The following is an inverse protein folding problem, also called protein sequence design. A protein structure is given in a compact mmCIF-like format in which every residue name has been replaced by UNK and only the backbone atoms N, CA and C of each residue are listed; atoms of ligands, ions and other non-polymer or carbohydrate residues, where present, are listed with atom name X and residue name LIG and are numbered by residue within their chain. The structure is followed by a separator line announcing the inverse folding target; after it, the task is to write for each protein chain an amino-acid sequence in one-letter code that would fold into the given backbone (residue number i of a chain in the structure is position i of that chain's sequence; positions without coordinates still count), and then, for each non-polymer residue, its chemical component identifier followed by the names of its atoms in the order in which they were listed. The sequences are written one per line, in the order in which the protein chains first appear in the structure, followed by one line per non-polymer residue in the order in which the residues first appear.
data_IF_864780820538
#
_entry.id   IF_864780820538
#
_cell.length_a   1.000
_cell.length_b   1.000
_cell.length_c   1.000
_cell.angle_alpha   90.00
_cell.angle_beta   90.00
_cell.angle_gamma   90.00
#
_symmetry.space_group_name_H-M   'P 1'
#
loop_
_entity.id
_entity.type
_entity.pdbx_description
1 polymer ?
#
# COMPACT_ATOMS: atom_id res chain seq x y z
N UNK A 1 -0.64 -25.28 5.30
CA UNK A 1 -0.05 -24.12 6.44
C UNK A 1 1.72 -24.65 6.53
N UNK A 2 1.64 -25.72 7.51
CA UNK A 2 2.92 -26.03 7.59
C UNK A 2 4.00 -26.43 6.42
N UNK A 3 3.42 -26.27 5.30
CA UNK A 3 4.62 -27.00 4.34
C UNK A 3 5.61 -25.93 3.85
N UNK A 4 4.81 -24.34 3.65
CA UNK A 4 5.25 -23.41 3.26
C UNK A 4 6.36 -22.68 4.78
N UNK A 5 5.82 -22.54 5.27
CA UNK A 5 6.38 -22.47 6.91
C UNK A 5 7.99 -23.46 7.07
N UNK A 6 7.69 -24.71 6.57
CA UNK A 6 9.40 -25.67 6.57
C UNK A 6 9.52 -25.80 5.23
N UNK A 7 9.56 -24.98 4.12
CA UNK A 7 10.34 -24.85 2.98
C UNK A 7 10.87 -23.39 3.19
N UNK A 8 11.16 -22.42 4.52
CA UNK A 8 11.39 -21.71 4.98
C UNK A 8 10.96 -19.92 3.65
N UNK A 9 9.36 -20.49 3.34
CA UNK A 9 8.88 -19.65 2.29
C UNK A 9 8.09 -18.28 2.62
N UNK A 10 7.94 -18.08 3.94
CA UNK A 10 7.55 -17.25 5.19
C UNK A 10 8.82 -16.35 5.05
N UNK A 11 9.89 -16.32 4.58
CA UNK A 11 11.36 -15.61 4.38
C UNK A 11 11.58 -14.65 3.48
N UNK A 12 10.99 -15.77 2.27
CA UNK A 12 11.22 -15.34 0.87
C UNK A 12 10.66 -14.05 0.60
N UNK A 13 11.10 -12.87 -0.09
CA UNK A 13 10.85 -12.22 -0.49
C UNK A 13 9.98 -12.62 -1.94
N UNK A 14 8.86 -11.45 -1.38
CA UNK A 14 7.82 -11.31 -3.13
C UNK A 14 7.95 -10.26 -3.53
N UNK A 15 8.82 -9.24 -3.23
CA UNK A 15 8.57 -7.75 -3.41
C UNK A 15 9.30 -7.67 -5.23
N UNK A 16 9.59 -8.37 -5.69
CA UNK A 16 10.12 -8.48 -7.48
C UNK A 16 8.95 -8.37 -8.29
N UNK A 17 8.12 -9.72 -7.75
CA UNK A 17 6.36 -9.57 -8.06
C UNK A 17 5.98 -8.50 -8.59
N UNK A 18 5.94 -7.83 -7.53
CA UNK A 18 5.14 -6.54 -7.50
C UNK A 18 5.72 -5.59 -8.90
N UNK A 19 6.90 -5.54 -8.57
CA UNK A 19 7.63 -5.02 -9.74
C UNK A 19 7.46 -5.31 -11.02
N UNK A 20 7.54 -6.55 -11.65
CA UNK A 20 7.30 -7.22 -12.64
C UNK A 20 5.52 -6.48 -13.26
N UNK A 21 4.12 -6.82 -11.66
CA UNK A 21 3.31 -6.70 -11.89
C UNK A 21 3.15 -4.60 -12.56
N UNK A 22 3.84 -4.18 -11.76
CA UNK A 22 3.71 -2.80 -12.30
C UNK A 22 4.17 -2.46 -13.69
N UNK A 23 5.45 -3.51 -14.04
CA UNK A 23 5.81 -2.98 -15.38
C UNK A 23 4.99 -3.61 -16.36
N UNK A 24 4.18 -4.89 -16.44
CA UNK A 24 3.03 -5.56 -16.48
C UNK A 24 1.45 -4.03 -17.08
N UNK A 25 2.16 -3.36 -16.39
CA UNK A 25 0.61 -1.73 -16.48
C UNK A 25 -0.54 -2.63 -15.32
N UNK A 26 -0.11 -3.29 -14.23
CA UNK A 26 -1.12 -3.50 -13.66
C UNK A 26 -1.22 -2.90 -11.87
N UNK A 27 -2.26 -2.16 -12.02
CA UNK A 27 -2.37 -1.05 -10.87
C UNK A 27 -2.10 -1.99 -9.46
N UNK A 28 -1.48 -1.69 -8.64
CA UNK A 28 -1.42 -2.12 -7.60
C UNK A 28 -1.78 -0.81 -6.11
N UNK A 29 -2.15 -1.24 -5.43
CA UNK A 29 -2.60 -0.64 -4.17
C UNK A 29 -1.93 -1.38 -2.83
N UNK A 30 -0.53 -0.73 -2.14
CA UNK A 30 -0.30 -1.42 -0.52
C UNK A 30 -1.60 -0.05 0.41
N UNK A 31 -1.86 -0.97 0.99
CA UNK A 31 -2.41 0.00 2.15
C UNK A 31 -1.89 -0.51 3.99
N UNK A 32 -1.32 0.25 4.50
CA UNK A 32 -1.19 -0.25 6.14
C UNK A 32 -1.49 1.14 6.91
N UNK A 33 -2.13 0.47 8.00
CA UNK A 33 -2.51 0.72 9.51
C UNK A 33 -1.26 1.37 9.91
N UNK A 34 -1.77 2.93 10.66
CA UNK A 34 -0.16 3.59 11.48
C UNK A 34 -0.24 3.04 13.13
N UNK A 35 -1.15 1.80 13.21
CA UNK A 35 -0.53 1.73 14.97
C UNK A 35 -0.69 0.28 14.77
N UNK A 36 -0.46 -0.17 13.42
CA UNK A 36 0.17 -2.16 13.11
C UNK A 36 1.54 -1.62 13.51
N UNK A 37 2.65 -2.81 14.34
CA UNK A 37 3.87 -2.74 14.98
C UNK A 37 4.14 -4.22 13.78
N UNK A 38 3.58 -5.03 13.31
CA UNK A 38 3.85 -6.41 12.84
C UNK A 38 4.15 -5.97 10.95
N UNK A 39 3.28 -5.07 10.49
CA UNK A 39 3.36 -4.67 9.27
C UNK A 39 3.30 -3.25 9.28
N UNK A 40 4.29 -2.52 9.87
CA UNK A 40 3.88 -1.37 10.05
C UNK A 40 4.05 -0.56 8.46
N UNK A 41 3.66 0.53 8.58
CA UNK A 41 3.25 1.66 7.33
C UNK A 41 4.97 2.01 6.89
N UNK A 42 5.82 2.11 7.76
CA UNK A 42 7.39 2.97 7.43
C UNK A 42 8.08 1.93 6.95
N UNK A 43 8.13 0.76 6.96
CA UNK A 43 8.51 -0.15 6.67
C UNK A 43 8.11 -0.67 4.98
N UNK A 44 7.19 -0.74 5.06
CA UNK A 44 5.63 -0.72 3.22
C UNK A 44 6.23 -0.04 2.58
N UNK A 45 6.31 1.58 2.89
CA UNK A 45 6.86 2.66 2.42
C UNK A 45 8.23 2.08 1.89
N UNK A 46 9.10 2.29 2.91
CA UNK A 46 10.33 1.82 2.57
C UNK A 46 10.98 0.86 1.45
N UNK A 47 10.45 -0.18 1.57
CA UNK A 47 10.52 -1.40 0.29
C UNK A 47 9.71 -0.72 -1.12
N UNK A 48 8.74 -0.30 -0.92
CA UNK A 48 8.27 0.45 -2.13
C UNK A 48 9.38 1.62 -2.38
N UNK A 49 9.85 2.12 -1.66
CA UNK A 49 10.83 2.95 -2.48
C UNK A 49 11.97 2.56 -2.68
N UNK A 50 12.20 1.55 -2.62
CA UNK A 50 13.31 0.49 -2.69
C UNK A 50 13.08 -0.27 -4.24
N UNK A 51 11.82 -0.64 -4.49
CA UNK A 51 11.44 -1.37 -5.33
C UNK A 51 11.63 -0.93 -6.83
N UNK A 52 12.44 -1.77 -7.49
CA UNK A 52 13.03 -2.12 -8.79
C UNK A 52 11.59 -2.21 -9.83
N UNK A 53 11.48 -1.14 -11.02
CA UNK A 53 10.43 -1.10 -11.40
C UNK A 53 10.26 0.15 -12.61
N UNK A 54 9.93 0.01 -13.62
CA UNK A 54 10.04 0.95 -14.81
C UNK A 54 9.54 3.13 -14.14
N UNK A 55 8.75 3.07 -13.31
CA UNK A 55 7.77 3.79 -12.82
C UNK A 55 8.86 4.45 -11.17
N UNK A 56 9.56 3.65 -10.76
CA UNK A 56 10.31 3.73 -9.54
C UNK A 56 10.95 5.13 -9.43
N UNK A 57 10.87 5.64 -10.24
CA UNK A 57 11.99 7.05 -9.97
C UNK A 57 10.84 8.44 -9.98
N UNK A 58 9.45 8.24 -10.08
CA UNK A 58 8.23 8.49 -10.56
C UNK A 58 8.00 9.07 -9.27
N UNK A 59 7.85 7.74 -8.86
CA UNK A 59 7.18 6.93 -7.24
C UNK A 59 7.96 7.69 -6.19
N UNK A 60 9.15 7.52 -6.02
CA UNK A 60 10.38 8.39 -5.38
C UNK A 60 10.37 9.68 -5.25
N UNK A 61 9.86 10.54 -6.47
CA UNK A 61 9.55 11.63 -6.13
C UNK A 61 8.35 12.35 -6.30
N UNK A 62 7.16 11.84 -6.13
CA UNK A 62 6.00 11.66 -5.78
C UNK A 62 5.81 12.62 -4.40
N UNK A 63 5.12 13.83 -4.06
CA UNK A 63 4.37 14.18 -2.72
C UNK A 63 3.67 13.20 -1.88
N UNK A 64 3.82 13.21 -0.63
CA UNK A 64 2.80 12.42 0.45
C UNK A 64 2.31 13.64 0.41
N UNK A 65 0.66 13.66 0.10
CA UNK A 65 -0.87 14.24 0.02
C UNK A 65 -1.22 12.97 1.38
N UNK A 66 -2.35 14.49 1.88
CA UNK A 66 -3.11 13.99 2.26
C UNK A 66 -4.99 12.81 1.78
N UNK A 67 -4.80 11.69 2.46
CA UNK A 67 -6.25 11.29 1.67
C UNK A 67 -7.59 11.67 2.72
N UNK A 68 -8.24 12.61 2.48
CA UNK A 68 -9.61 13.39 2.89
C UNK A 68 -10.79 12.65 1.99
N UNK A 69 -11.27 11.86 3.53
CA UNK A 69 -13.06 11.44 3.34
C UNK A 69 -13.71 11.78 4.30
N UNK A 70 -14.69 12.28 3.61
CA UNK A 70 -16.15 13.00 4.51
C UNK A 70 -15.67 14.54 4.85
N UNK A 71 -14.66 15.34 4.31
CA UNK A 71 -14.01 16.21 5.33
C UNK A 71 -13.24 15.83 6.06
N UNK A 72 -13.02 15.06 6.56
CA UNK A 72 -11.78 14.07 7.37
C UNK A 72 -10.30 13.55 6.73
N UNK A 73 -9.63 14.36 7.60
CA UNK A 73 -8.24 13.30 7.28
C UNK A 73 -8.04 11.96 7.74
N UNK A 74 -8.25 11.16 6.06
CA UNK A 74 -8.36 9.59 6.63
C UNK A 74 -6.83 8.92 6.74
N UNK A 75 -5.85 9.38 5.93
CA UNK A 75 -4.49 9.23 5.96
C UNK A 75 -4.02 9.56 5.11
N UNK A 76 -2.69 9.43 4.73
CA UNK A 76 -1.89 9.95 3.87
C UNK A 76 -1.44 8.88 2.85
N UNK A 77 -1.47 9.57 1.31
CA UNK A 77 -0.96 8.83 0.08
C UNK A 77 0.25 9.36 -0.59
N UNK A 78 0.81 8.45 -1.21
CA UNK A 78 1.64 8.97 -2.10
C UNK A 78 1.44 7.82 -3.81
N UNK A 79 1.45 8.69 -4.69
CA UNK A 79 1.56 7.54 -5.95
C UNK A 79 1.55 8.25 -6.82
N UNK A 80 1.79 7.61 -8.31
CA UNK A 80 2.31 7.71 -9.26
C UNK A 80 2.45 6.41 -10.66
N UNK A 81 1.75 7.09 -11.35
CA UNK A 81 1.80 5.94 -12.38
C UNK A 81 0.70 4.63 -11.97
N UNK A 82 1.57 3.35 -11.84
CA UNK A 82 0.36 2.34 -11.37
C UNK A 82 0.38 2.17 -9.94
N UNK A 83 1.32 2.36 -9.33
CA UNK A 83 1.59 2.44 -8.04
C UNK A 83 1.12 3.48 -6.69
N UNK A 84 -0.13 2.57 -5.92
CA UNK A 84 -0.44 4.06 -4.68
C UNK A 84 -0.29 2.99 -3.47
N UNK A 85 0.53 4.36 -2.64
CA UNK A 85 0.72 3.55 -1.26
C UNK A 85 -0.23 4.40 -0.40
N UNK A 86 -0.91 3.96 0.64
CA UNK A 86 -1.76 4.79 1.35
C UNK A 86 -1.39 4.21 3.24
N UNK A 87 -1.35 5.16 3.54
CA UNK A 87 -1.00 5.18 5.61
C UNK A 87 -1.93 5.35 6.07
N UNK A 88 -2.99 4.45 6.53
CA UNK A 88 -4.34 4.81 7.04
C UNK A 88 -4.39 5.07 8.04
N UNK A 89 -4.96 6.02 8.81
CA UNK A 89 -4.86 6.59 10.41
C UNK A 89 -5.58 6.17 11.16
N UNK A 90 -5.05 5.82 12.57
CA UNK A 90 -6.21 5.23 14.00
C UNK A 90 -6.71 3.62 13.46
N UNK A 91 -5.74 3.03 12.69
CA UNK A 91 -5.70 1.58 11.91
C UNK A 91 -4.66 0.64 12.27
N UNK A 92 -5.16 -0.59 12.99
CA UNK A 92 -3.82 -1.63 13.54
C UNK A 92 -3.57 -2.27 11.96
N UNK A 93 -3.22 -3.56 12.58
CA UNK A 93 -3.40 -4.47 11.28
C UNK A 93 -4.40 -4.98 9.95
N UNK A 94 -5.70 -5.16 11.00
CA UNK A 94 -6.95 -5.08 10.29
C UNK A 94 -7.69 -4.00 10.07
N UNK A 95 -6.87 -2.89 8.99
CA UNK A 95 -7.77 -2.27 8.73
C UNK A 95 -9.26 -1.80 8.72
N UNK A 96 -9.17 -2.69 7.66
CA UNK A 96 -11.25 -3.01 7.10
C UNK A 96 -11.89 -3.07 8.76
N UNK A 97 -11.22 -3.47 10.09
CA UNK A 97 -11.55 -3.77 11.60
C UNK A 97 -11.88 -2.47 12.18
N UNK A 98 -10.70 -1.62 11.86
CA UNK A 98 -10.33 -0.38 12.82
C UNK A 98 -11.16 0.59 11.63
N UNK A 99 -10.90 0.65 10.72
CA UNK A 99 -11.56 1.94 10.04
C UNK A 99 -12.41 1.17 8.76
N UNK A 100 -13.77 0.51 8.61
CA UNK A 100 -14.46 -0.03 7.84
C UNK A 100 -14.97 0.67 6.93
N UNK A 101 -15.62 2.21 7.61
CA UNK A 101 -16.11 3.01 6.37
C UNK A 101 -14.63 3.52 5.76
N UNK A 102 -13.19 4.01 6.38
CA UNK A 102 -12.28 4.56 5.56
C UNK A 102 -11.70 3.41 4.44
N UNK A 103 -11.96 2.16 4.97
CA UNK A 103 -11.28 0.77 4.16
C UNK A 103 -12.69 1.20 3.11
N UNK A 104 -13.68 0.86 2.99
CA UNK A 104 -14.73 0.77 2.02
C UNK A 104 -14.37 1.75 0.95
N UNK A 105 -14.53 2.77 1.49
CA UNK A 105 -14.13 3.92 0.38
C UNK A 105 -12.65 4.10 -0.44
N UNK A 106 -12.13 3.72 0.52
CA UNK A 106 -10.38 3.68 -0.34
C UNK A 106 -10.53 2.74 -0.94
N UNK A 107 -11.12 1.25 -1.37
CA UNK A 107 -11.27 0.08 -2.12
C UNK A 107 -12.13 0.70 -2.80
N UNK A 108 -13.25 1.69 -3.14
CA UNK A 108 -14.15 2.04 -4.12
C UNK A 108 -13.66 2.43 -4.80
N UNK A 109 -12.64 4.01 -4.07
CA UNK A 109 -11.93 4.59 -5.12
C UNK A 109 -10.77 3.78 -5.73
N UNK A 110 -10.19 2.93 -5.62
CA UNK A 110 -9.20 2.68 -6.30
C UNK A 110 -9.87 1.85 -7.21
N UNK A 111 -11.09 1.03 -6.73
CA UNK A 111 -11.80 0.11 -7.91
C UNK A 111 -12.30 0.89 -9.00
N UNK A 112 -12.93 1.52 -9.06
CA UNK A 112 -13.36 3.00 -9.76
C UNK A 112 -12.30 3.84 -10.65
N UNK A 113 -11.06 4.01 -10.71
CA UNK A 113 -10.28 4.59 -10.66
C UNK A 113 -10.32 6.56 -10.34
N UNK A 114 -10.69 6.36 -9.41
CA UNK A 114 -10.83 7.42 -9.04
C UNK A 114 -9.78 8.32 -8.14
N UNK A 115 -9.54 9.54 -7.68
CA UNK A 115 -8.28 9.98 -7.11
C UNK A 115 -8.66 9.87 -5.51
N UNK A 116 -7.42 9.27 -4.68
CA UNK A 116 -7.25 9.02 -3.51
C UNK A 116 -6.86 9.78 -2.54
#
# INVERSE_FOLDING_TARGET
MCSFANSYDVVMSTSSFVGDLLDDGVRVLIYAGDADLECNWSGNLAWLQALEWTGASAFNAADMHDMVIDGESAGSVIAADTLTFIRVFNAGHMVPQDQPAIALEMINRFYKDQEL
#
